data_IF_154974201146
#
_entry.id   IF_154974201146
#
_cell.length_a   1.000
_cell.length_b   1.000
_cell.length_c   1.000
_cell.angle_alpha   90.00
_cell.angle_beta   90.00
_cell.angle_gamma   90.00
#
_symmetry.space_group_name_H-M   'P 1'
#
loop_
_entity.id
_entity.type
_entity.pdbx_description
1 polymer ?
#
# COMPACT_ATOMS: atom_id res chain seq x y z
N UNK A 1 18.19 17.01 -7.22
CA UNK A 1 16.78 17.49 -6.46
C UNK A 1 15.92 15.93 -6.98
N UNK A 2 15.21 15.49 -5.68
CA UNK A 2 14.26 14.41 -5.93
C UNK A 2 12.62 14.57 -6.85
N UNK A 3 11.92 13.85 -7.43
CA UNK A 3 11.08 13.67 -8.03
C UNK A 3 9.69 13.97 -6.93
N UNK A 4 8.72 14.92 -6.92
CA UNK A 4 7.69 14.33 -5.64
C UNK A 4 7.44 13.53 -6.83
N UNK A 5 6.46 12.14 -5.14
CA UNK A 5 5.48 11.36 -5.28
C UNK A 5 4.27 11.45 -5.85
N UNK A 6 3.67 12.59 -5.80
CA UNK A 6 2.49 12.85 -5.67
C UNK A 6 2.39 14.48 -6.55
N UNK A 7 1.48 14.02 -7.60
CA UNK A 7 1.08 15.20 -8.05
C UNK A 7 0.40 16.78 -6.99
N UNK A 8 0.09 15.83 -5.70
CA UNK A 8 -0.59 16.59 -4.66
C UNK A 8 0.09 16.63 -3.60
N UNK A 9 0.25 17.45 -2.57
CA UNK A 9 1.11 17.58 -1.11
C UNK A 9 1.23 16.37 -0.45
N UNK A 10 1.94 15.99 -0.23
CA UNK A 10 2.34 14.95 0.55
C UNK A 10 1.96 15.27 2.37
N UNK A 11 1.01 15.22 2.84
CA UNK A 11 0.88 16.05 4.67
C UNK A 11 2.19 15.51 5.25
N UNK A 12 2.70 16.52 6.07
CA UNK A 12 3.54 15.51 7.58
C UNK A 12 2.67 14.76 8.09
N UNK A 13 3.53 13.79 8.59
CA UNK A 13 3.29 12.82 9.56
C UNK A 13 2.38 13.42 10.89
N UNK A 14 2.99 14.31 11.30
CA UNK A 14 1.98 15.04 12.17
C UNK A 14 0.98 15.97 12.17
N UNK A 15 0.73 16.07 10.96
CA UNK A 15 -0.84 16.77 10.60
C UNK A 15 -1.95 14.89 9.91
N UNK A 16 -1.47 14.19 10.42
CA UNK A 16 -2.36 13.14 10.10
C UNK A 16 -3.16 12.57 11.09
N UNK A 17 -4.71 12.16 10.59
CA UNK A 17 -5.19 11.64 11.97
C UNK A 17 -4.50 10.78 12.36
N UNK A 18 -4.90 10.17 13.41
CA UNK A 18 -3.95 9.34 14.37
C UNK A 18 -4.09 7.57 13.62
N UNK A 19 -5.25 7.45 13.61
CA UNK A 19 -5.22 6.15 12.73
C UNK A 19 -4.48 5.92 11.58
N UNK A 20 -4.36 6.93 10.49
CA UNK A 20 -3.47 6.95 8.80
C UNK A 20 -2.10 6.92 9.32
N UNK A 21 -1.75 7.61 10.09
CA UNK A 21 -0.24 7.85 10.97
C UNK A 21 0.05 6.75 11.31
N UNK A 22 -0.70 5.63 12.09
CA UNK A 22 -0.38 4.96 13.12
C UNK A 22 -0.46 3.82 11.65
N UNK A 23 -1.53 3.34 10.73
CA UNK A 23 -0.91 2.28 10.01
C UNK A 23 0.73 2.32 9.18
N UNK A 24 0.72 3.84 8.51
CA UNK A 24 2.31 4.16 8.08
C UNK A 24 3.24 3.90 8.84
N UNK A 25 3.37 3.83 10.38
CA UNK A 25 4.18 3.95 11.22
C UNK A 25 4.22 2.45 11.17
N UNK A 26 3.31 1.50 11.18
CA UNK A 26 3.23 0.18 11.60
C UNK A 26 4.24 -0.40 10.20
N UNK A 27 3.78 -0.01 8.75
CA UNK A 27 4.16 0.02 7.74
C UNK A 27 5.84 -0.28 7.74
N UNK A 28 6.39 1.20 8.04
CA UNK A 28 7.75 1.49 7.97
C UNK A 28 8.19 0.37 9.65
N UNK A 29 7.98 -0.22 10.14
CA UNK A 29 8.32 -1.07 11.48
C UNK A 29 8.45 -2.19 10.88
N UNK A 30 7.73 -2.65 10.11
CA UNK A 30 7.20 -4.11 9.33
C UNK A 30 8.82 -4.48 8.17
N UNK A 31 8.96 -3.08 6.99
CA UNK A 31 9.29 -3.26 5.57
C UNK A 31 10.57 -2.08 5.80
N UNK A 32 10.79 -1.60 7.03
CA UNK A 32 12.15 -0.44 7.37
C UNK A 32 11.77 0.85 6.72
N UNK A 33 10.83 0.77 5.60
CA UNK A 33 10.38 2.19 4.88
C UNK A 33 8.66 1.62 4.07
N UNK A 34 8.59 3.00 4.04
CA UNK A 34 7.25 3.59 3.86
C UNK A 34 6.78 3.41 2.76
N UNK A 35 6.13 3.10 1.79
CA UNK A 35 5.49 2.66 0.41
C UNK A 35 4.86 4.03 -0.42
N UNK A 36 5.34 4.46 -1.38
CA UNK A 36 4.90 5.99 -1.26
C UNK A 36 3.19 6.15 -1.89
N UNK A 37 2.51 4.69 -2.38
CA UNK A 37 1.47 4.60 -2.47
C UNK A 37 0.48 5.49 -0.44
N UNK A 38 1.77 4.53 0.30
CA UNK A 38 0.69 5.39 1.76
C UNK A 38 0.74 6.43 1.85
N UNK A 39 2.25 7.25 1.43
CA UNK A 39 2.43 8.78 1.48
C UNK A 39 1.63 9.57 0.75
N UNK A 40 1.27 8.95 -0.68
CA UNK A 40 0.11 9.14 -1.52
C UNK A 40 -1.11 9.48 -1.46
N UNK A 41 -1.73 8.63 -1.06
CA UNK A 41 -2.72 8.40 -0.44
C UNK A 41 -3.20 9.09 0.75
N UNK A 42 -1.83 9.29 1.44
CA UNK A 42 -2.47 10.39 2.88
C UNK A 42 -3.00 11.34 2.73
N UNK A 43 -2.77 12.06 1.76
CA UNK A 43 -3.62 13.26 1.21
C UNK A 43 -4.84 13.67 1.62
N UNK A 44 -5.30 12.71 1.79
CA UNK A 44 -7.09 12.58 1.67
C UNK A 44 -7.52 11.53 2.43
N UNK A 45 -7.71 11.50 3.87
CA UNK A 45 -7.45 10.37 4.83
C UNK A 45 -8.49 9.29 4.41
N UNK A 46 -9.71 9.81 4.19
CA UNK A 46 -10.86 9.04 3.80
C UNK A 46 -10.83 7.82 2.52
N UNK A 47 -10.34 8.66 1.51
CA UNK A 47 -9.92 7.84 0.90
C UNK A 47 -8.32 6.70 0.89
N UNK A 48 -7.28 6.67 1.71
CA UNK A 48 -6.71 6.16 2.37
C UNK A 48 -7.22 4.96 3.18
N UNK A 49 -8.42 5.69 4.03
CA UNK A 49 -9.12 4.25 4.66
C UNK A 49 -9.78 3.53 3.93
N UNK A 50 -10.27 4.18 2.82
CA UNK A 50 -11.44 3.33 2.25
C UNK A 50 -10.27 1.94 1.44
N UNK A 51 -9.50 2.74 0.87
CA UNK A 51 -8.28 1.96 -0.21
C UNK A 51 -7.94 0.69 1.11
N UNK A 52 -7.12 0.81 2.23
CA UNK A 52 -6.55 0.13 2.79
C UNK A 52 -7.98 -0.82 3.64
N UNK A 53 -9.06 -0.12 3.56
CA UNK A 53 -10.24 -1.44 3.96
C UNK A 53 -10.48 -2.23 2.88
N UNK A 54 -10.30 -1.70 1.69
CA UNK A 54 -10.07 -3.14 0.66
C UNK A 54 -9.43 -4.23 0.33
N UNK A 55 -8.55 -3.14 0.34
CA UNK A 55 -6.95 -3.97 0.21
C UNK A 55 -6.93 -5.40 1.49
N UNK A 56 -7.49 -5.15 2.47
CA UNK A 56 -7.92 -5.89 3.98
C UNK A 56 -8.38 -6.98 3.76
N UNK A 57 -9.63 -6.33 3.01
CA UNK A 57 -10.48 -7.35 3.10
C UNK A 57 -10.28 -8.50 1.86
N UNK A 58 -9.50 -7.97 1.14
CA UNK A 58 -8.80 -8.86 -0.20
C UNK A 58 -7.88 -9.71 0.10
N UNK A 59 -6.46 -9.12 0.73
CA UNK A 59 -5.68 -9.77 1.03
C UNK A 59 -5.31 -10.15 1.99
N UNK A 60 -6.02 -9.96 3.39
CA UNK A 60 -5.79 -9.96 4.86
C UNK A 60 -6.60 -11.13 5.45
N UNK A 61 -7.61 -11.54 4.96
CA UNK A 61 -9.25 -11.79 5.11
C UNK A 61 -8.59 -13.23 4.93
N UNK A 62 -9.52 -14.61 5.50
CA UNK A 62 -9.16 -16.25 5.24
C UNK A 62 -10.17 -16.33 4.01
N UNK A 63 -10.22 -16.94 3.13
CA UNK A 63 -10.61 -17.35 1.67
C UNK A 63 -10.29 -18.40 1.67
N UNK A 64 -11.10 -19.11 0.46
CA UNK A 64 -11.09 -19.79 -0.50
C UNK A 64 -9.51 -20.62 -1.16
N UNK A 65 -8.68 -18.91 -0.75
CA UNK A 65 -7.45 -18.87 -1.69
C UNK A 65 -6.58 -18.77 -0.72
N UNK A 66 -4.90 -19.34 -0.38
CA UNK A 66 -4.18 -19.33 0.43
C UNK A 66 -3.57 -17.54 0.52
N UNK A 67 -2.29 -17.21 1.27
CA UNK A 67 -2.00 -16.24 0.63
C UNK A 67 -0.94 -16.22 0.14
N UNK A 68 -0.19 -17.45 -0.59
CA UNK A 68 0.60 -17.08 -1.68
C UNK A 68 -0.33 -17.21 -3.36
N UNK A 69 -1.03 -17.93 -2.96
CA UNK A 69 -2.16 -17.42 -3.95
C UNK A 69 -2.75 -16.30 -4.49
N UNK A 70 -3.08 -15.66 -3.29
CA UNK A 70 -3.33 -14.02 -3.28
C UNK A 70 -2.12 -13.51 -4.12
N UNK A 71 -1.04 -13.58 -3.71
CA UNK A 71 -0.40 -12.91 -4.10
C UNK A 71 0.27 -13.34 -5.70
N UNK A 72 0.02 -14.43 -6.16
CA UNK A 72 0.46 -15.14 -7.43
C UNK A 72 -0.51 -14.37 -8.25
N UNK A 73 -1.73 -14.24 -8.39
CA UNK A 73 -3.27 -13.58 -9.02
C UNK A 73 -2.90 -12.21 -8.60
N UNK A 74 -2.14 -11.32 -7.81
CA UNK A 74 -1.73 -9.89 -8.05
C UNK A 74 -0.64 -9.47 -7.95
N UNK A 75 0.66 -10.27 -8.24
CA UNK A 75 1.54 -10.85 -9.18
C UNK A 75 1.56 -10.31 -10.75
N UNK A 76 0.51 -11.36 -11.69
CA UNK A 76 0.02 -11.50 -12.61
C UNK A 76 -0.94 -10.45 -13.21
N UNK A 77 -1.77 -9.73 -12.68
CA UNK A 77 -2.57 -8.98 -12.78
C UNK A 77 -1.52 -7.96 -12.69
N UNK A 78 -0.60 -7.57 -12.04
CA UNK A 78 0.39 -6.21 -11.71
C UNK A 78 1.10 -6.10 -13.11
N UNK A 79 1.54 -7.84 -13.34
CA UNK A 79 2.73 -7.50 -15.35
C UNK A 79 1.55 -7.48 -15.70
N UNK A 80 0.62 -7.95 -16.01
CA UNK A 80 -0.11 -7.35 -17.02
C UNK A 80 -0.83 -6.18 -17.47
N UNK A 81 -1.02 -5.37 -16.30
CA UNK A 81 -0.89 -3.85 -16.22
C UNK A 81 0.66 -2.63 -15.98
N UNK A 82 1.62 -4.00 -16.11
CA UNK A 82 2.51 -3.12 -16.36
C UNK A 82 2.88 -2.18 -15.14
N UNK A 83 2.72 -2.44 -13.74
CA UNK A 83 3.30 -2.12 -12.30
C UNK A 83 4.35 -2.69 -12.18
N UNK A 84 5.74 -2.19 -12.66
CA UNK A 84 6.83 -2.44 -12.28
C UNK A 84 7.00 -2.61 -10.32
N UNK A 85 6.01 -1.47 -9.87
CA UNK A 85 6.20 -1.61 -8.58
C UNK A 85 5.22 -2.88 -7.61
N UNK A 86 4.57 -3.11 -8.32
CA UNK A 86 3.45 -3.38 -8.10
C UNK A 86 4.18 -5.11 -8.02
N UNK A 87 5.00 -5.95 -9.14
CA UNK A 87 5.44 -6.80 -9.26
C UNK A 87 6.44 -6.96 -8.48
N UNK A 88 7.36 -6.16 -8.69
CA UNK A 88 8.38 -6.70 -7.26
C UNK A 88 7.99 -6.60 -5.67
N UNK A 89 6.92 -5.86 -5.47
CA UNK A 89 7.11 -5.58 -4.40
C UNK A 89 6.06 -7.03 -3.85
N UNK A 90 5.20 -7.07 -4.06
CA UNK A 90 4.24 -8.64 -4.55
C UNK A 90 5.23 -9.73 -4.30
N UNK A 91 5.71 -9.70 -5.47
CA UNK A 91 7.09 -11.04 -5.96
C UNK A 91 7.39 -11.05 -4.69
N UNK A 92 8.29 -10.25 -3.95
CA UNK A 92 8.90 -10.62 -2.72
C UNK A 92 8.52 -10.89 -1.69
N UNK A 93 7.13 -10.96 -1.53
CA UNK A 93 6.02 -10.93 -0.55
C UNK A 93 6.01 -12.52 -0.53
N UNK A 94 5.78 -13.09 -2.23
CA UNK A 94 5.42 -14.39 -2.43
C UNK A 94 6.55 -15.33 -1.78
#
# INVERSE_FOLDING_TARGET
MSQPISRYPVPALESLPDDVRQRILEVQEKSGFVPNVFLALSHRPDEFRAFFAYHDALMLRPSGLSKGEKEMIVVATSAANRCLYCVVAHGAIL
#
